data_IF_591513352174
#
_entry.id   IF_591513352174
#
_cell.length_a   1.000
_cell.length_b   1.000
_cell.length_c   1.000
_cell.angle_alpha   90.00
_cell.angle_beta   90.00
_cell.angle_gamma   90.00
#
_symmetry.space_group_name_H-M   'P 1'
#
loop_
_entity.id
_entity.type
_entity.pdbx_description
1 polymer ?
#
# COMPACT_ATOMS: atom_id res chain seq x y z
N UNK A 1 9.80 6.17 2.84
CA UNK A 1 8.71 5.36 2.62
C UNK A 1 7.73 5.33 4.01
N UNK A 2 6.58 5.31 4.08
CA UNK A 2 5.74 5.03 5.63
C UNK A 2 4.69 3.90 4.70
N UNK A 3 4.47 3.28 6.32
CA UNK A 3 3.06 2.26 6.07
C UNK A 3 2.27 2.77 6.48
N UNK A 4 0.78 2.94 5.98
CA UNK A 4 -0.36 3.39 6.76
C UNK A 4 -1.03 2.29 6.75
N UNK A 5 -1.45 2.37 8.29
CA UNK A 5 -2.83 1.34 8.56
C UNK A 5 -4.35 1.60 8.71
N UNK A 6 -4.98 1.87 7.82
CA UNK A 6 -6.17 2.43 8.45
C UNK A 6 -7.69 1.32 8.75
N UNK A 7 -7.83 1.10 9.80
CA UNK A 7 -8.72 -0.06 10.74
C UNK A 7 -9.97 1.06 10.51
N UNK A 8 -10.46 0.39 10.31
CA UNK A 8 -12.07 0.66 10.25
C UNK A 8 -12.86 0.94 11.75
N UNK A 9 -13.10 1.52 11.84
CA UNK A 9 -14.61 1.72 13.48
C UNK A 9 -15.46 0.42 13.47
N UNK A 10 -15.74 0.27 14.75
CA UNK A 10 -16.39 -1.82 14.55
C UNK A 10 -17.83 -0.82 13.89
N UNK A 11 -18.25 -0.29 13.63
CA UNK A 11 -19.71 0.18 12.37
C UNK A 11 -19.18 0.62 11.31
N UNK A 12 -18.21 0.22 10.39
CA UNK A 12 -17.90 0.85 9.52
C UNK A 12 -17.37 -0.28 8.73
N UNK A 13 -17.72 -0.70 7.34
CA UNK A 13 -16.88 -1.75 7.10
C UNK A 13 -15.64 -0.89 6.14
N UNK A 14 -14.67 -1.94 5.07
CA UNK A 14 -13.45 -1.73 4.91
C UNK A 14 -13.83 -0.76 3.78
N UNK A 15 -14.83 -1.55 2.69
CA UNK A 15 -15.55 -1.06 1.72
C UNK A 15 -15.90 0.55 2.13
N UNK A 16 -16.52 1.08 2.64
CA UNK A 16 -16.63 2.33 3.23
C UNK A 16 -15.50 2.85 3.68
N UNK A 17 -14.43 2.98 4.35
CA UNK A 17 -13.34 3.60 3.95
C UNK A 17 -12.24 3.34 2.88
N UNK A 18 -12.01 2.63 1.70
CA UNK A 18 -12.26 2.47 0.83
C UNK A 18 -12.71 3.84 -0.68
N UNK A 19 -13.77 3.80 0.11
CA UNK A 19 -15.18 4.93 -0.88
C UNK A 19 -14.46 6.65 -0.21
N UNK A 20 -14.20 6.18 0.77
CA UNK A 20 -13.99 7.71 1.54
C UNK A 20 -12.34 7.97 0.76
N UNK A 21 -11.76 6.91 1.44
CA UNK A 21 -10.36 7.52 0.55
C UNK A 21 -10.07 8.06 -1.36
N UNK A 22 -11.27 7.37 -1.82
CA UNK A 22 -11.48 7.83 -3.44
C UNK A 22 -11.89 9.05 -3.72
N UNK A 23 -13.07 9.72 -2.37
CA UNK A 23 -13.58 11.07 -2.68
C UNK A 23 -12.66 11.36 -2.20
N UNK A 24 -11.97 11.93 -1.03
CA UNK A 24 -11.23 12.55 0.09
C UNK A 24 -9.73 12.93 -0.59
N UNK A 25 -9.54 11.59 -1.18
CA UNK A 25 -8.09 11.44 -1.38
C UNK A 25 -6.89 10.68 -0.62
N UNK A 26 -6.01 10.13 -0.56
CA UNK A 26 -5.19 9.51 0.41
C UNK A 26 -4.07 10.85 1.16
N UNK A 27 -4.16 11.77 0.41
CA UNK A 27 -3.54 12.93 0.76
C UNK A 27 -3.98 14.08 1.98
N UNK A 28 -5.62 13.76 1.99
CA UNK A 28 -6.13 14.36 2.75
C UNK A 28 -6.25 13.87 3.95
N UNK A 29 -6.43 12.29 3.91
CA UNK A 29 -6.71 11.35 5.04
C UNK A 29 -5.45 11.36 5.40
N UNK A 30 -3.59 11.59 4.77
CA UNK A 30 -2.76 11.28 6.12
C UNK A 30 -2.60 12.65 6.79
N UNK A 31 -3.18 13.92 5.89
CA UNK A 31 -2.97 14.95 6.64
C UNK A 31 -3.49 15.23 8.02
N UNK A 32 -4.80 14.42 8.13
CA UNK A 32 -5.21 14.42 9.12
C UNK A 32 -4.45 13.76 10.58
N UNK A 33 -3.28 12.93 10.25
CA UNK A 33 -2.81 12.38 11.40
C UNK A 33 -1.71 13.10 12.06
N UNK A 34 -1.24 13.44 13.23
CA UNK A 34 -0.54 13.92 14.24
C UNK A 34 0.80 12.81 14.81
N UNK A 35 1.90 13.08 15.19
CA UNK A 35 2.64 12.36 15.65
C UNK A 35 2.34 12.40 17.01
N UNK A 36 2.29 10.65 17.50
CA UNK A 36 1.82 9.84 18.84
C UNK A 36 2.52 9.18 18.90
N UNK A 37 2.67 8.80 20.58
CA UNK A 37 2.89 7.31 20.93
C UNK A 37 2.39 6.36 20.98
N UNK A 38 2.11 5.37 20.14
CA UNK A 38 1.21 4.05 20.22
C UNK A 38 1.35 2.76 20.38
N UNK A 39 1.73 2.15 21.37
CA UNK A 39 1.76 0.69 21.72
C UNK A 39 0.28 0.06 20.57
N UNK A 40 0.96 -0.54 19.59
CA UNK A 40 0.34 -1.42 18.72
C UNK A 40 0.56 -2.51 18.20
N UNK A 41 -0.70 -3.23 18.72
CA UNK A 41 -0.58 -4.95 18.02
C UNK A 41 -1.17 -5.13 17.05
N UNK A 42 -0.82 -6.02 16.13
CA UNK A 42 -0.92 -6.23 14.50
C UNK A 42 -0.50 -7.24 14.37
N UNK A 43 -1.45 -8.00 13.51
CA UNK A 43 -0.83 -9.86 13.38
C UNK A 43 0.32 -9.66 12.11
N UNK A 44 0.90 -10.16 12.09
CA UNK A 44 1.78 -10.39 11.15
C UNK A 44 1.05 -11.02 9.95
N UNK A 45 1.51 -10.26 8.43
CA UNK A 45 0.70 -10.99 7.20
C UNK A 45 1.85 -11.18 6.20
N UNK A 46 0.99 -11.80 5.22
CA UNK A 46 2.41 -11.91 3.73
C UNK A 46 0.91 -12.07 3.12
N UNK A 47 0.84 -11.42 2.11
CA UNK A 47 0.11 -11.11 0.54
C UNK A 47 0.70 -11.53 -0.59
N UNK A 48 0.33 -12.22 -1.46
CA UNK A 48 0.93 -12.42 -2.57
C UNK A 48 -0.52 -12.14 -3.28
N UNK A 49 -0.21 -11.10 -4.44
CA UNK A 49 -0.48 -10.88 -5.62
C UNK A 49 -0.39 -11.22 -7.05
N UNK A 50 -1.26 -11.88 -8.12
CA UNK A 50 -0.90 -11.85 -9.32
C UNK A 50 -2.00 -11.53 -10.06
N UNK A 51 -1.42 -10.10 -11.10
CA UNK A 51 -2.62 -9.65 -11.97
C UNK A 51 -1.71 -9.59 -13.24
N UNK A 52 -3.04 -9.41 -14.32
CA UNK A 52 -2.94 -9.58 -15.69
C UNK A 52 -3.33 -8.03 -16.02
N UNK A 53 -2.38 -7.25 -16.19
CA UNK A 53 -2.64 -5.62 -16.32
C UNK A 53 -3.10 -5.21 -18.06
N UNK A 54 -3.23 -6.14 -18.72
CA UNK A 54 -4.37 -6.17 -19.98
C UNK A 54 -5.37 -4.73 -20.25
N UNK A 55 -6.57 -5.66 -19.62
CA UNK A 55 -7.29 -4.41 -19.23
C UNK A 55 -6.96 -3.18 -18.93
N UNK A 56 -6.30 -3.33 -17.91
CA UNK A 56 -5.74 -1.96 -16.90
C UNK A 56 -5.33 -1.07 -17.73
N UNK A 57 -3.97 -1.33 -18.71
CA UNK A 57 -3.65 -0.75 -19.73
C UNK A 57 -4.62 -0.43 -20.62
N UNK A 58 -5.55 -1.20 -21.41
CA UNK A 58 -6.35 -1.06 -22.38
C UNK A 58 -7.46 0.33 -21.87
N UNK A 59 -7.66 0.08 -20.90
CA UNK A 59 -8.56 1.16 -20.35
C UNK A 59 -8.02 2.38 -19.97
N UNK A 60 -6.69 2.52 -19.44
CA UNK A 60 -5.92 3.73 -19.89
C UNK A 60 -5.80 4.38 -21.46
N UNK A 61 -6.21 3.85 -21.96
CA UNK A 61 -6.06 3.77 -23.64
C UNK A 61 -4.25 3.17 -24.20
N UNK A 62 -3.51 2.22 -23.69
CA UNK A 62 -2.80 1.71 -24.31
C UNK A 62 -3.09 0.30 -25.13
N UNK A 63 -3.62 0.68 -26.44
CA UNK A 63 -4.21 -0.84 -26.94
C UNK A 63 -3.62 -0.87 -27.80
N UNK A 64 -2.39 -0.43 -28.46
CA UNK A 64 -1.74 -0.46 -30.03
C UNK A 64 -1.03 -1.90 -29.64
N UNK A 65 -0.09 -1.87 -28.27
CA UNK A 65 0.48 -2.76 -27.91
C UNK A 65 0.15 -4.28 -28.15
N UNK A 66 -1.39 -4.86 -27.73
CA UNK A 66 -2.01 -5.56 -27.78
C UNK A 66 -2.63 -6.18 -28.92
N UNK A 67 -2.45 -5.21 -29.97
CA UNK A 67 -3.01 -5.27 -31.26
C UNK A 67 -2.19 -5.85 -32.46
N UNK A 68 -2.97 -6.59 -33.44
CA UNK A 68 -2.31 -6.47 -34.69
C UNK A 68 -1.44 -5.42 -35.03
N UNK A 69 -2.09 -4.75 -34.43
CA UNK A 69 -1.24 -3.04 -35.29
C UNK A 69 0.52 -2.71 -34.54
N UNK A 70 0.74 -4.00 -33.31
CA UNK A 70 1.62 -3.28 -32.42
C UNK A 70 3.01 -3.42 -33.33
N UNK A 71 4.02 -2.59 -33.53
CA UNK A 71 4.98 -2.43 -33.57
C UNK A 71 6.45 -3.15 -32.93
N UNK A 72 6.64 -3.93 -32.53
CA UNK A 72 7.77 -4.65 -31.97
C UNK A 72 8.83 -5.28 -32.77
N UNK A 73 9.42 -4.79 -34.14
CA UNK A 73 10.28 -4.97 -34.73
C UNK A 73 11.58 -5.17 -34.48
N UNK A 74 11.73 -3.90 -33.23
CA UNK A 74 13.16 -3.63 -32.32
C UNK A 74 13.13 -5.13 -32.05
N UNK A 75 12.25 -6.56 -31.42
CA UNK A 75 12.60 -7.48 -30.38
C UNK A 75 12.86 -8.85 -31.73
N UNK A 76 11.82 -8.66 -32.66
CA UNK A 76 12.29 -10.01 -33.74
C UNK A 76 10.85 -9.72 -34.96
N UNK A 77 11.95 -10.15 -35.95
CA UNK A 77 11.09 -10.47 -37.29
C UNK A 77 9.85 -10.55 -37.57
N UNK A 78 8.73 -9.74 -37.70
CA UNK A 78 7.20 -10.72 -37.94
C UNK A 78 6.25 -10.22 -37.48
N UNK A 79 4.87 -10.35 -37.08
CA UNK A 79 3.78 -9.86 -36.49
C UNK A 79 3.62 -10.17 -35.03
N UNK A 80 4.01 -9.09 -34.29
CA UNK A 80 3.76 -9.51 -33.04
C UNK A 80 3.34 -8.85 -32.26
N UNK A 81 3.16 -8.81 -31.35
CA UNK A 81 1.88 -8.04 -29.95
C UNK A 81 1.92 -8.32 -28.72
N UNK A 82 1.58 -7.79 -27.76
CA UNK A 82 1.90 -8.14 -26.32
C UNK A 82 0.71 -8.87 -26.04
N UNK A 83 0.98 -10.32 -25.98
CA UNK A 83 -0.45 -11.27 -24.95
C UNK A 83 -0.65 -10.82 -23.65
N UNK A 84 0.63 -10.59 -22.89
CA UNK A 84 0.00 -10.38 -21.78
C UNK A 84 0.87 -9.81 -20.67
N UNK A 85 0.46 -9.08 -19.73
CA UNK A 85 1.32 -7.84 -18.79
C UNK A 85 0.96 -8.64 -17.30
N UNK A 86 2.01 -9.50 -17.25
CA UNK A 86 1.56 -10.59 -15.41
C UNK A 86 2.42 -9.41 -14.51
N UNK A 87 1.61 -8.93 -13.14
CA UNK A 87 1.72 -8.78 -12.37
C UNK A 87 2.29 -9.00 -10.95
N UNK A 88 3.13 -9.52 -10.22
CA UNK A 88 3.43 -10.18 -8.91
C UNK A 88 4.06 -9.03 -7.99
N UNK A 89 3.31 -9.01 -7.24
CA UNK A 89 3.51 -8.00 -6.02
C UNK A 89 3.29 -9.06 -4.39
N UNK A 90 4.02 -9.26 -3.68
CA UNK A 90 4.32 -9.93 -2.29
C UNK A 90 4.57 -8.31 -1.05
N UNK A 91 4.07 -8.73 -0.28
CA UNK A 91 4.07 -7.76 0.88
C UNK A 91 4.00 -8.63 2.35
N UNK A 92 5.10 -8.54 2.42
CA UNK A 92 5.62 -9.27 3.87
C UNK A 92 5.64 -8.60 4.93
N UNK A 93 4.43 -8.21 5.94
CA UNK A 93 5.03 -7.42 7.42
C UNK A 93 5.00 -8.50 8.67
N UNK A 94 5.99 -8.82 9.29
CA UNK A 94 6.22 -9.14 10.09
C UNK A 94 7.26 -8.12 11.06
N UNK A 95 7.69 -8.76 12.58
CA UNK A 95 8.55 -8.36 13.50
C UNK A 95 10.12 -7.68 13.70
N UNK A 96 10.68 -8.44 12.43
CA UNK A 96 11.59 -7.62 11.76
C UNK A 96 11.74 -6.37 10.85
N UNK A 97 10.82 -5.56 10.58
CA UNK A 97 10.46 -4.69 9.29
C UNK A 97 10.57 -5.65 8.16
N UNK A 98 9.95 -4.46 7.01
CA UNK A 98 10.40 -5.29 5.80
C UNK A 98 11.77 -4.66 5.92
N UNK A 99 12.68 -5.71 5.13
CA UNK A 99 13.85 -5.67 5.34
C UNK A 99 14.72 -4.20 4.67
N UNK A 100 14.98 -3.65 6.06
CA UNK A 100 15.78 -2.76 6.17
C UNK A 100 16.52 -2.99 7.23
N UNK A 101 18.10 -2.92 7.80
CA UNK A 101 18.74 -2.78 8.86
C UNK A 101 18.34 -2.03 10.11
N UNK A 102 17.86 -2.97 11.08
CA UNK A 102 17.34 -2.56 12.37
C UNK A 102 18.63 -1.67 12.89
N UNK A 103 17.98 -0.46 12.79
CA UNK A 103 18.15 1.01 13.01
C UNK A 103 17.73 0.90 14.72
N UNK A 104 18.57 0.40 15.53
CA UNK A 104 17.77 0.53 17.14
C UNK A 104 18.21 2.38 17.08
N UNK A 105 17.17 2.96 16.93
CA UNK A 105 17.55 4.23 16.79
C UNK A 105 17.52 4.32 18.43
N UNK A 106 18.76 4.23 19.36
CA UNK A 106 18.07 5.04 20.71
C UNK A 106 17.88 6.29 20.76
N UNK A 107 16.82 6.58 20.64
CA UNK A 107 16.09 7.78 20.77
C UNK A 107 16.89 8.56 22.38
N UNK A 108 18.08 9.28 22.30
CA UNK A 108 18.53 10.13 23.04
C UNK A 108 17.28 11.16 22.61
N UNK A 109 16.10 11.21 23.56
CA UNK A 109 15.34 11.63 23.79
C UNK A 109 15.74 13.54 24.82
N UNK A 110 15.95 14.48 24.41
CA UNK A 110 15.66 15.70 25.19
C UNK A 110 14.54 15.61 26.11
N UNK A 111 14.63 15.33 27.60
CA UNK A 111 13.34 15.27 28.63
C UNK A 111 12.47 16.08 28.19
N UNK A 112 11.52 15.97 27.38
CA UNK A 112 10.03 16.80 27.44
C UNK A 112 8.98 15.82 27.91
N UNK A 113 8.59 15.86 29.30
CA UNK A 113 7.76 15.05 30.28
C UNK A 113 6.73 15.04 28.87
N UNK A 114 6.15 13.93 27.73
CA UNK A 114 4.99 14.10 27.29
C UNK A 114 3.97 13.83 28.21
N UNK A 115 3.09 14.41 28.30
CA UNK A 115 2.44 14.56 29.36
C UNK A 115 0.71 13.35 28.97
N UNK A 116 1.41 12.69 27.86
CA UNK A 116 -0.17 11.96 27.24
C UNK A 116 0.10 10.52 27.08
N UNK A 117 -0.38 9.53 28.02
CA UNK A 117 -0.06 8.06 28.11
C UNK A 117 -0.16 7.80 26.48
N UNK A 118 0.64 6.56 26.00
CA UNK A 118 0.77 6.14 24.45
C UNK A 118 -1.05 5.75 24.65
N UNK A 119 -1.22 6.09 23.45
CA UNK A 119 -2.51 5.19 22.87
C UNK A 119 -2.22 3.95 22.38
N UNK A 120 -3.66 3.19 22.62
CA UNK A 120 -3.51 1.69 22.68
C UNK A 120 -3.98 1.34 21.07
N UNK A 121 -3.59 0.87 20.19
CA UNK A 121 -3.86 0.01 18.93
C UNK A 121 -3.88 -0.87 18.92
N UNK A 122 -5.67 -1.86 18.76
CA UNK A 122 -5.21 -2.79 18.12
C UNK A 122 -6.06 -3.20 16.82
N UNK A 123 -5.21 -3.79 16.06
CA UNK A 123 -5.43 -4.34 14.45
C UNK A 123 -6.05 -5.86 14.97
N UNK A 124 -7.33 -5.89 15.19
CA UNK A 124 -7.99 -7.26 15.27
C UNK A 124 -9.42 -7.16 14.27
N UNK A 125 -9.36 -6.65 13.55
CA UNK A 125 -10.70 -6.85 12.19
C UNK A 125 -10.44 -6.24 10.74
N UNK A 126 -10.86 -6.88 10.06
CA UNK A 126 -10.55 -6.20 8.74
C UNK A 126 -9.77 -5.02 8.28
N UNK A 127 -8.72 -4.08 7.53
CA UNK A 127 -8.27 -2.84 7.68
C UNK A 127 -7.80 -3.19 6.31
N UNK A 128 -6.83 -1.42 6.02
CA UNK A 128 -6.56 -1.37 4.45
C UNK A 128 -5.15 -0.82 5.11
N UNK A 129 -3.77 -1.60 4.30
CA UNK A 129 -2.83 -0.97 4.18
C UNK A 129 -2.08 0.00 3.30
N UNK A 130 -1.50 0.91 3.51
CA UNK A 130 -0.93 1.71 2.24
C UNK A 130 0.65 1.96 2.28
N UNK A 131 1.39 1.51 1.20
CA UNK A 131 2.89 2.31 1.80
C UNK A 131 2.89 3.01 0.66
N UNK A 132 3.51 3.64 1.22
CA UNK A 132 3.90 4.92 -0.22
C UNK A 132 5.16 5.62 0.49
N UNK A 133 5.65 6.37 -0.58
CA UNK A 133 6.90 7.59 -0.77
C UNK A 133 6.49 8.42 -0.26
N UNK A 134 7.13 8.94 0.56
CA UNK A 134 7.00 10.16 1.16
C UNK A 134 6.91 11.23 0.50
N UNK A 135 8.25 11.51 -0.18
CA UNK A 135 8.95 12.59 -1.18
C UNK A 135 8.53 12.89 -2.19
N UNK A 136 8.43 11.51 -3.10
CA UNK A 136 7.58 11.64 -4.56
C UNK A 136 5.75 11.28 -4.20
N UNK A 137 5.34 11.55 -2.96
CA UNK A 137 3.79 11.65 -2.86
C UNK A 137 3.41 10.35 -3.42
N UNK A 138 3.78 9.40 -3.74
CA UNK A 138 3.17 8.41 -3.93
C UNK A 138 3.12 7.12 -3.58
N UNK A 139 1.65 6.38 -3.54
CA UNK A 139 1.21 4.84 -3.37
C UNK A 139 2.16 4.35 -4.16
N UNK A 140 2.95 3.59 -3.20
CA UNK A 140 3.67 1.93 -4.18
C UNK A 140 3.19 0.75 -4.06
N UNK A 141 2.08 0.63 -2.72
CA UNK A 141 1.71 -0.88 -2.29
C UNK A 141 0.00 -0.11 -1.67
N UNK A 142 -0.96 -1.03 -2.20
CA UNK A 142 -2.03 -0.64 -1.34
C UNK A 142 -2.89 -2.07 -1.33
N UNK A 143 -3.57 -2.56 -0.23
CA UNK A 143 -4.33 -3.87 -0.17
C UNK A 143 -5.06 -3.43 0.83
N UNK A 144 -6.06 -4.95 0.94
CA UNK A 144 -6.98 -5.21 2.24
C UNK A 144 -6.39 -6.10 2.87
N UNK A 145 -6.56 -6.27 4.01
CA UNK A 145 -6.39 -7.89 4.64
C UNK A 145 -8.03 -8.26 5.53
N UNK A 146 -8.90 -8.96 4.71
CA UNK A 146 -9.74 -9.31 5.00
C UNK A 146 -10.37 -10.45 6.58
N UNK A 147 -8.96 -11.36 6.34
CA UNK A 147 -9.37 -12.61 7.73
C UNK A 147 -7.66 -12.07 8.34
N UNK A 148 -8.00 -12.40 9.34
CA UNK A 148 -6.52 -12.08 10.45
C UNK A 148 -6.44 -13.53 10.85
#
# INVERSE_FOLDING_TARGET
YAMYVLLPSESMGVEEVVHYLYASGVKEVMGMMAPRQVNLIMPKFRVETGLSLVRTFEAMGVRTAFSAAADLSGIAKGPLAVSDVLQKTVVDVNEKGTEAAAVTAVMVGLTSVRTEPPANMRIDRPFLYLIADMEAERILFAGRIMNL
#
